data_IF_155000628266
#
_entry.id   IF_155000628266
#
_cell.length_a   1.000
_cell.length_b   1.000
_cell.length_c   1.000
_cell.angle_alpha   90.00
_cell.angle_beta   90.00
_cell.angle_gamma   90.00
#
_symmetry.space_group_name_H-M   'P 1'
#
loop_
_entity.id
_entity.type
_entity.pdbx_description
1 polymer ?
#
# COMPACT_ATOMS: atom_id res chain seq x y z
N UNK A 1 13.79 -18.90 20.75
CA UNK A 1 13.88 -19.44 19.65
C UNK A 1 13.14 -18.52 19.06
N UNK A 2 13.01 -18.42 17.50
CA UNK A 2 12.40 -17.72 16.54
C UNK A 2 11.24 -18.80 16.30
N UNK A 3 10.01 -17.95 15.71
CA UNK A 3 8.86 -18.73 15.22
C UNK A 3 7.83 -17.80 14.14
N UNK A 4 7.39 -18.53 13.80
CA UNK A 4 6.19 -18.06 12.84
C UNK A 4 5.25 -17.20 13.63
N UNK A 5 4.77 -16.11 12.67
CA UNK A 5 4.09 -15.15 13.85
C UNK A 5 2.54 -15.09 12.60
N UNK A 6 1.92 -15.99 13.13
CA UNK A 6 0.21 -15.46 12.40
C UNK A 6 -0.03 -14.42 12.84
N UNK A 7 -0.81 -13.12 11.80
CA UNK A 7 -1.64 -12.58 11.79
C UNK A 7 -3.16 -12.72 10.63
N UNK A 8 -4.30 -12.49 11.57
CA UNK A 8 -5.30 -12.39 10.44
C UNK A 8 -5.55 -10.98 10.41
N UNK A 9 -5.74 -10.58 9.25
CA UNK A 9 -6.14 -8.87 8.85
C UNK A 9 -7.43 -8.67 9.32
N UNK A 10 -7.97 -9.50 9.59
CA UNK A 10 -9.79 -9.50 9.18
C UNK A 10 -9.63 -8.82 11.20
N UNK A 11 -8.67 -8.72 11.98
CA UNK A 11 -8.94 -8.06 13.26
C UNK A 11 -8.81 -6.70 13.60
N UNK A 12 -8.36 -6.07 11.92
CA UNK A 12 -7.76 -4.78 12.37
C UNK A 12 -8.69 -4.11 10.79
N UNK A 13 -9.34 -2.67 11.49
CA UNK A 13 -9.91 -2.15 10.22
C UNK A 13 -9.29 -1.43 9.41
N UNK A 14 -10.03 -0.94 7.85
CA UNK A 14 -9.49 -0.47 6.87
C UNK A 14 -8.65 1.11 7.22
N UNK A 15 -7.85 1.36 7.21
CA UNK A 15 -7.45 2.70 7.55
C UNK A 15 -7.53 3.65 6.11
N UNK A 16 -7.72 4.93 6.63
CA UNK A 16 -7.99 5.76 6.18
C UNK A 16 -6.13 6.18 5.06
N UNK A 17 -5.98 6.48 4.05
CA UNK A 17 -4.70 7.37 3.38
C UNK A 17 -5.14 8.48 2.79
N UNK A 18 -6.16 8.08 2.03
CA UNK A 18 -6.53 9.28 1.08
C UNK A 18 -8.05 9.23 0.63
N UNK A 19 -8.31 10.11 -0.68
CA UNK A 19 -9.48 9.75 -0.99
C UNK A 19 -9.92 8.65 -1.62
N UNK A 20 -10.69 7.45 -0.94
CA UNK A 20 -10.98 5.92 -1.55
C UNK A 20 -10.26 5.31 -1.31
N UNK A 21 -9.05 5.60 -0.64
CA UNK A 21 -7.77 4.85 -0.53
C UNK A 21 -7.89 4.48 1.00
N UNK A 22 -6.97 3.17 1.29
CA UNK A 22 -7.27 2.89 2.57
C UNK A 22 -6.37 1.65 3.03
N UNK A 23 -6.08 1.09 3.99
CA UNK A 23 -4.78 0.16 3.93
C UNK A 23 -5.18 -0.70 5.26
N UNK A 24 -4.29 -2.16 5.39
CA UNK A 24 -4.12 -3.09 6.50
C UNK A 24 -2.78 -3.11 6.61
N UNK A 25 -2.34 -2.68 7.86
CA UNK A 25 -0.92 -3.37 7.68
C UNK A 25 -0.74 -4.68 8.26
N UNK A 26 0.32 -5.48 7.90
CA UNK A 26 0.37 -6.47 7.96
C UNK A 26 1.60 -6.86 9.03
N UNK A 27 2.77 -6.36 8.13
CA UNK A 27 3.97 -6.29 9.43
C UNK A 27 5.26 -5.12 8.24
N UNK A 28 5.74 -4.49 9.63
CA UNK A 28 7.11 -3.68 9.19
C UNK A 28 8.05 -3.77 9.56
N UNK A 29 9.32 -3.32 9.36
CA UNK A 29 10.63 -3.96 8.94
C UNK A 29 11.67 -2.56 9.50
N UNK A 30 12.62 -2.53 9.80
CA UNK A 30 13.45 -1.54 9.06
C UNK A 30 13.64 -1.34 7.33
N UNK A 31 13.84 -2.51 6.81
CA UNK A 31 14.04 -2.26 5.22
C UNK A 31 12.48 -2.57 4.55
N UNK A 32 11.50 -2.79 5.49
CA UNK A 32 10.54 -2.66 4.47
C UNK A 32 9.06 -2.57 4.97
N UNK A 33 7.89 -2.75 4.12
CA UNK A 33 6.30 -3.20 5.05
C UNK A 33 5.73 -4.12 4.06
N UNK A 34 4.81 -4.43 4.92
CA UNK A 34 3.57 -5.92 4.20
C UNK A 34 2.62 -5.24 4.76
N UNK A 35 1.71 -4.77 3.67
CA UNK A 35 -0.16 -4.61 4.02
C UNK A 35 -1.04 -5.09 2.77
N UNK A 36 -2.13 -4.88 3.16
CA UNK A 36 -3.53 -4.79 2.29
C UNK A 36 -3.72 -3.27 1.76
N UNK A 37 -3.76 -2.99 0.16
CA UNK A 37 -4.67 -1.72 -0.44
C UNK A 37 -5.43 -1.92 -0.57
N UNK A 38 -6.43 -0.98 -0.17
CA UNK A 38 -7.42 -0.99 -0.83
C UNK A 38 -8.16 0.38 -1.66
N UNK A 39 -8.67 0.36 -3.08
CA UNK A 39 -8.99 1.18 -3.53
C UNK A 39 -10.48 1.23 -4.14
N UNK A 40 -11.28 1.79 -3.91
CA UNK A 40 -13.02 2.29 -4.21
C UNK A 40 -12.86 2.38 -5.28
N UNK A 41 -13.57 2.20 -6.41
CA UNK A 41 -13.62 2.21 -7.90
C UNK A 41 -13.43 3.82 -8.15
N UNK A 42 -12.71 3.78 -9.08
CA UNK A 42 -12.15 5.31 -9.50
C UNK A 42 -10.98 5.78 -8.71
N UNK A 43 -10.42 5.59 -7.48
CA UNK A 43 -9.85 6.21 -6.51
C UNK A 43 -8.38 5.73 -7.26
N UNK A 44 -7.43 6.76 -7.28
CA UNK A 44 -5.88 6.89 -7.88
C UNK A 44 -5.13 6.66 -6.75
N UNK A 45 -3.72 5.76 -6.68
CA UNK A 45 -2.94 5.93 -6.31
C UNK A 45 -1.86 7.31 -7.22
N UNK A 46 -1.50 8.11 -6.71
CA UNK A 46 -1.04 9.47 -7.15
C UNK A 46 0.39 9.15 -7.76
N UNK A 47 0.80 9.83 -8.47
CA UNK A 47 2.92 9.22 -9.30
C UNK A 47 3.15 9.32 -8.38
N UNK A 48 4.43 8.05 -7.82
CA UNK A 48 4.88 8.07 -6.47
C UNK A 48 6.47 7.26 -7.19
N UNK A 49 7.36 7.08 -6.21
CA UNK A 49 8.60 6.55 -7.08
C UNK A 49 8.33 5.81 -5.91
N UNK A 50 9.40 4.66 -5.74
CA UNK A 50 9.88 3.87 -4.69
C UNK A 50 11.41 3.50 -5.31
N UNK A 51 12.03 3.82 -3.99
CA UNK A 51 13.74 3.46 -3.63
C UNK A 51 13.89 1.84 -3.96
N UNK A 52 12.73 1.23 -3.11
CA UNK A 52 13.36 -0.21 -3.21
C UNK A 52 12.22 -1.08 -3.64
N UNK A 53 12.14 -2.30 -4.21
CA UNK A 53 11.49 -3.20 -5.26
C UNK A 53 10.04 -3.30 -4.23
N UNK A 54 9.15 -3.85 -5.26
CA UNK A 54 7.78 -3.86 -4.69
C UNK A 54 7.48 -5.27 -6.13
N UNK A 55 6.61 -6.17 -4.55
CA UNK A 55 6.27 -7.03 -5.02
C UNK A 55 4.35 -7.08 -4.94
N UNK A 56 3.53 -6.83 -5.49
CA UNK A 56 2.47 -6.73 -5.43
C UNK A 56 1.52 -7.99 -6.24
N UNK A 57 0.52 -8.43 -5.22
CA UNK A 57 -0.41 -9.52 -5.62
C UNK A 57 -1.89 -8.94 -5.64
N UNK A 58 -2.60 -8.82 -6.84
CA UNK A 58 -3.63 -8.56 -7.44
C UNK A 58 -5.22 -9.68 -6.23
N UNK A 59 -5.12 -9.20 -5.15
CA UNK A 59 -6.49 -10.20 -4.51
C UNK A 59 -7.70 -10.18 -5.40
N UNK A 60 -8.52 -9.01 -5.39
CA UNK A 60 -9.94 -8.40 -6.35
C UNK A 60 -9.77 -7.56 -6.32
N UNK A 61 -10.72 -7.08 -7.63
CA UNK A 61 -11.34 -6.05 -8.29
C UNK A 61 -9.85 -6.02 -9.18
N UNK A 62 -9.97 -4.95 -10.17
CA UNK A 62 -9.23 -4.58 -11.63
C UNK A 62 -8.28 -3.29 -11.08
N UNK A 63 -7.11 -3.39 -11.35
CA UNK A 63 -6.13 -2.28 -10.97
C UNK A 63 -5.58 -1.80 -12.44
N UNK A 64 -5.39 -0.83 -13.38
CA UNK A 64 -4.91 -0.51 -14.21
C UNK A 64 -3.42 0.55 -13.51
N UNK A 65 -2.71 0.25 -14.21
CA UNK A 65 -0.73 0.46 -14.32
C UNK A 65 -1.27 1.54 -15.27
N UNK A 66 -1.29 2.97 -14.82
CA UNK A 66 -1.79 4.05 -15.87
C UNK A 66 -0.39 4.21 -16.66
N UNK A 67 0.60 4.16 -16.36
CA UNK A 67 1.41 4.37 -17.43
C UNK A 67 1.86 3.32 -18.29
N UNK A 68 1.93 1.97 -17.86
CA UNK A 68 2.24 0.82 -18.72
C UNK A 68 1.21 0.61 -19.70
N UNK A 69 -0.28 1.32 -19.17
CA UNK A 69 -1.84 1.21 -20.06
C UNK A 69 -1.64 -0.58 -19.81
N UNK A 70 -2.13 -1.41 -18.58
CA UNK A 70 -2.32 -2.53 -18.36
C UNK A 70 -3.34 -2.70 -17.13
N UNK A 71 -3.85 -3.49 -17.56
CA UNK A 71 -4.82 -3.85 -16.66
C UNK A 71 -4.83 -5.19 -15.76
N UNK A 72 -4.45 -5.04 -14.35
CA UNK A 72 -4.00 -6.33 -13.63
C UNK A 72 -5.35 -6.65 -12.71
N UNK A 73 -5.91 -7.74 -13.27
CA UNK A 73 -7.04 -8.69 -12.60
C UNK A 73 -6.52 -9.62 -11.35
N UNK A 74 -7.93 -10.13 -10.33
CA UNK A 74 -7.64 -11.20 -9.45
C UNK A 74 -6.37 -12.63 -9.60
N UNK A 75 -6.00 -12.37 -9.07
CA UNK A 75 -5.10 -13.13 -9.46
C UNK A 75 -3.18 -12.89 -9.71
N UNK A 76 -3.01 -11.80 -10.41
CA UNK A 76 -2.57 -10.61 -10.89
C UNK A 76 -1.24 -10.31 -10.22
N UNK A 77 0.04 -10.90 -10.55
CA UNK A 77 1.00 -10.14 -10.05
C UNK A 77 2.03 -9.11 -10.49
N UNK A 78 2.44 -7.90 -9.90
CA UNK A 78 3.11 -6.70 -10.09
C UNK A 78 4.70 -6.94 -9.48
N UNK A 79 5.92 -7.38 -10.32
CA UNK A 79 7.27 -6.83 -9.61
C UNK A 79 7.72 -5.28 -10.45
N UNK A 80 7.37 -4.26 -9.00
CA UNK A 80 8.55 -3.28 -9.69
C UNK A 80 9.64 -2.96 -9.14
N UNK A 81 11.11 -3.23 -10.06
CA UNK A 81 12.11 -2.49 -10.23
C UNK A 81 12.48 -1.12 -9.11
N UNK A 82 13.68 -1.37 -8.05
CA UNK A 82 13.75 -0.34 -7.66
C UNK A 82 13.78 1.14 -8.46
N UNK A 83 13.36 2.42 -8.03
CA UNK A 83 13.56 3.50 -9.02
C UNK A 83 12.21 3.71 -9.36
N UNK A 84 11.24 2.55 -9.55
CA UNK A 84 10.01 2.65 -10.59
C UNK A 84 8.95 3.74 -10.39
N UNK A 85 8.68 4.43 -11.06
CA UNK A 85 7.92 5.83 -11.01
C UNK A 85 6.88 5.36 -11.80
N UNK A 86 5.61 5.09 -10.94
CA UNK A 86 4.40 5.08 -11.96
C UNK A 86 2.91 4.99 -10.92
N UNK A 87 1.62 5.62 -11.48
CA UNK A 87 0.35 5.37 -11.02
C UNK A 87 -0.41 4.47 -11.39
N UNK A 88 -1.78 4.01 -10.32
CA UNK A 88 -2.88 3.20 -10.41
C UNK A 88 -3.90 3.39 -10.42
N UNK A 89 -4.86 2.95 -10.79
CA UNK A 89 -6.46 3.52 -10.45
C UNK A 89 -7.49 2.17 -10.26
N UNK A 90 -7.82 2.09 -10.02
CA UNK A 90 -8.77 0.90 -9.41
C UNK A 90 -10.21 1.49 -10.47
N UNK A 91 -10.33 0.25 -11.29
CA UNK A 91 -11.61 0.30 -12.79
C UNK A 91 -12.36 -0.69 -12.56
N UNK A 92 -13.82 -0.39 -13.49
CA UNK A 92 -14.89 -1.39 -12.73
C UNK A 92 -15.69 -0.93 -11.89
N UNK A 93 -16.60 -1.82 -11.39
CA UNK A 93 -17.94 -1.46 -10.30
C UNK A 93 -17.07 -1.84 -9.29
N UNK A 94 -15.77 -2.28 -9.00
CA UNK A 94 -15.59 -3.29 -7.59
C UNK A 94 -14.19 -2.66 -6.85
N UNK A 95 -14.24 -2.77 -5.56
CA UNK A 95 -13.07 -2.14 -5.11
C UNK A 95 -11.87 -2.86 -5.29
N UNK A 96 -10.35 -2.75 -5.59
CA UNK A 96 -9.11 -3.37 -5.41
C UNK A 96 -8.50 -3.33 -3.80
N UNK A 97 -8.32 -4.60 -4.02
CA UNK A 97 -7.43 -4.90 -3.17
C UNK A 97 -6.51 -5.93 -3.47
N UNK A 98 -5.22 -4.94 -3.05
CA UNK A 98 -3.79 -5.76 -3.59
C UNK A 98 -2.96 -5.66 -2.12
N UNK A 99 -2.09 -7.62 -2.41
CA UNK A 99 -0.96 -7.36 -1.06
C UNK A 99 -0.01 -7.10 -1.32
N UNK A 100 0.83 -6.15 -0.97
CA UNK A 100 1.90 -5.30 -1.60
C UNK A 100 3.06 -5.43 -0.06
N UNK A 101 4.17 -6.34 -0.71
CA UNK A 101 5.16 -5.81 0.19
C UNK A 101 6.21 -5.16 -0.46
N UNK A 102 7.08 -3.88 -0.06
CA UNK A 102 7.85 -3.19 -0.45
C UNK A 102 9.10 -2.46 0.16
N UNK A 103 10.23 -2.41 -0.24
CA UNK A 103 11.05 -2.37 0.54
C UNK A 103 11.77 -1.10 0.14
N UNK A 104 12.45 -0.06 1.41
CA UNK A 104 12.82 1.47 1.18
C UNK A 104 11.76 2.40 1.29
N UNK A 105 11.85 3.48 1.11
CA UNK A 105 10.84 4.86 1.01
C UNK A 105 10.24 5.15 -0.45
N UNK A 106 9.31 5.79 0.00
CA UNK A 106 8.54 6.16 -1.38
C UNK A 106 7.95 7.46 -1.69
N UNK A 107 8.39 8.21 -2.79
CA UNK A 107 7.98 9.34 -2.76
C UNK A 107 6.90 9.98 -3.91
N UNK A 108 5.90 10.34 -3.33
CA UNK A 108 4.82 11.11 -3.91
C UNK A 108 5.35 12.43 -5.34
N UNK A 109 4.94 12.61 -6.34
CA UNK A 109 5.59 13.48 -7.53
C UNK A 109 4.32 14.27 -7.63
N UNK A 110 4.47 15.46 -7.85
CA UNK A 110 3.83 16.77 -7.78
C UNK A 110 3.90 16.53 -9.52
N UNK A 111 2.70 17.67 -9.97
CA UNK A 111 2.66 17.94 -11.70
C UNK A 111 3.89 18.78 -11.95
N UNK A 112 4.83 18.78 -11.23
CA UNK A 112 6.15 19.93 -12.00
C UNK A 112 7.36 19.21 -11.39
N UNK A 113 7.02 17.84 -10.66
CA UNK A 113 8.40 17.12 -10.50
C UNK A 113 8.92 17.13 -9.43
N UNK A 114 8.52 17.76 -8.60
CA UNK A 114 8.86 18.20 -7.09
C UNK A 114 8.12 17.10 -5.97
N UNK A 115 8.83 16.55 -5.58
CA UNK A 115 8.60 15.93 -4.22
C UNK A 115 7.60 16.50 -3.10
N UNK A 116 6.16 16.18 -2.69
CA UNK A 116 4.73 16.32 -1.92
C UNK A 116 4.68 16.05 -0.65
N UNK A 117 5.53 14.48 -1.21
CA UNK A 117 5.39 13.97 0.27
C UNK A 117 6.59 12.47 -0.02
N UNK A 118 6.84 12.19 1.71
CA UNK A 118 7.96 11.31 1.46
C UNK A 118 7.08 10.15 2.77
N UNK A 119 6.53 8.46 2.04
CA UNK A 119 6.26 7.42 3.05
C UNK A 119 7.85 6.67 3.33
N UNK A 120 7.93 6.43 4.59
CA UNK A 120 8.71 5.08 5.13
C UNK A 120 8.05 4.26 5.57
N UNK A 121 8.77 2.49 5.43
CA UNK A 121 8.23 1.77 6.36
C UNK A 121 7.96 2.34 7.90
N UNK A 122 8.82 3.51 8.88
CA UNK A 122 8.42 3.73 10.12
C UNK A 122 7.01 5.17 10.19
N UNK A 123 7.23 5.53 9.03
CA UNK A 123 6.12 6.70 9.11
C UNK A 123 5.04 6.53 8.90
N UNK A 124 4.31 4.80 8.30
CA UNK A 124 3.60 4.18 7.85
C UNK A 124 3.49 3.52 8.92
N UNK A 125 4.01 2.86 9.71
CA UNK A 125 4.11 2.43 11.19
C UNK A 125 3.10 3.66 12.32
N UNK A 126 4.15 4.72 12.43
CA UNK A 126 3.16 5.79 13.07
C UNK A 126 1.87 5.95 12.57
N UNK A 127 1.55 6.50 11.35
CA UNK A 127 0.04 6.52 11.41
C UNK A 127 -0.75 5.53 11.55
N UNK A 128 -0.25 4.25 11.10
CA UNK A 128 -0.73 3.08 11.97
C UNK A 128 -1.24 3.01 13.55
N UNK A 129 -0.18 3.62 14.09
CA UNK A 129 -0.56 4.10 15.83
C UNK A 129 -1.25 4.89 15.79
N UNK A 130 -1.32 6.13 15.54
CA UNK A 130 -1.83 7.32 15.83
C UNK A 130 -3.44 6.88 15.23
N UNK A 131 -3.66 6.25 13.97
CA UNK A 131 -5.03 5.22 14.18
C UNK A 131 -5.72 4.75 15.14
N UNK A 132 -4.37 4.08 15.59
CA UNK A 132 -5.44 2.86 16.92
C UNK A 132 -5.58 3.95 18.01
N UNK A 133 -5.02 5.03 18.45
CA UNK A 133 -5.07 5.79 19.42
C UNK A 133 -6.26 7.11 19.51
N UNK A 134 -6.69 7.48 17.99
CA UNK A 134 -7.30 8.40 17.64
C UNK A 134 -9.04 7.32 17.96
N UNK A 135 -8.89 5.98 17.84
CA UNK A 135 -10.04 5.10 17.67
C UNK A 135 -10.08 4.23 18.55
N UNK A 136 -9.31 4.52 20.02
CA UNK A 136 -9.17 3.31 20.97
C UNK A 136 -9.02 2.10 20.86
N UNK A 137 -7.94 1.81 19.73
CA UNK A 137 -7.62 0.44 19.78
C UNK A 137 -6.01 0.07 20.07
N UNK A 138 -6.06 -1.13 20.50
CA UNK A 138 -5.15 -1.50 21.47
C UNK A 138 -4.38 -1.74 19.81
N UNK A 139 -2.69 -1.62 19.61
CA UNK A 139 -2.36 -1.47 18.51
C UNK A 139 -1.84 -3.11 18.22
N UNK A 140 -1.46 -3.60 17.15
CA UNK A 140 -1.68 -5.26 17.11
C UNK A 140 0.01 -5.29 16.71
N UNK A 141 1.10 -6.36 17.29
CA UNK A 141 2.26 -6.84 17.66
C UNK A 141 2.83 -7.08 15.43
N UNK A 142 2.58 -5.20 15.05
CA UNK A 142 3.21 -5.93 13.73
C UNK A 142 4.79 -5.72 13.13
N UNK A 143 5.48 -5.38 14.26
CA UNK A 143 7.18 -5.02 14.05
C UNK A 143 8.27 -6.13 14.85
#
# INVERSE_FOLDING_TARGET
>A
MKTSQPFDPATIPWIPLGPGESFKPLHFSDRGRALLLRLEPGAIVPLHRHFGEVHAFNLSGYRKLIEADEIVGPGGYVYEPAGNVDSSMAVGDEPVVVHIVSFGAMEYIGADGEVTRRDTPASLYDTYLRFCTDNNLTPAALR
#
